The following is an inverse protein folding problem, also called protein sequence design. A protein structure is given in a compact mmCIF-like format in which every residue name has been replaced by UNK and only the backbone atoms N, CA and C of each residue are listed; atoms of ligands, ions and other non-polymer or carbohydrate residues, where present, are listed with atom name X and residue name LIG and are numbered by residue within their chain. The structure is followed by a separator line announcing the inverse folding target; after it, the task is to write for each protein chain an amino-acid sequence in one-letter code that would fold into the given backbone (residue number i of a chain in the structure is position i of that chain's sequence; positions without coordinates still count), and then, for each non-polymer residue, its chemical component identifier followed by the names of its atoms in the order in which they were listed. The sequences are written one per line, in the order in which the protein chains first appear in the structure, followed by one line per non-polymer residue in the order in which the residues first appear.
data_IF_825144315159
#
_entry.id   IF_825144315159
#
_cell.length_a   1.000
_cell.length_b   1.000
_cell.length_c   1.000
_cell.angle_alpha   90.00
_cell.angle_beta   90.00
_cell.angle_gamma   90.00
#
_symmetry.space_group_name_H-M   'P 1'
#
loop_
_entity.id
_entity.type
_entity.pdbx_description
1 polymer ?
#
# COMPACT_ATOMS: atom_id res chain seq x y z
N UNK A 1 14.96 6.68 1.48
CA UNK A 1 13.50 6.43 2.75
C UNK A 1 13.05 6.49 1.41
N UNK A 2 11.45 5.45 1.14
CA UNK A 2 10.90 5.23 -0.11
C UNK A 2 9.73 6.08 0.35
N UNK A 3 9.54 7.21 -0.57
CA UNK A 3 8.53 8.15 -0.81
C UNK A 3 7.02 7.63 -2.02
N UNK A 4 6.16 7.28 -1.53
CA UNK A 4 5.05 7.21 -1.95
C UNK A 4 4.51 7.78 -3.56
N UNK A 5 4.99 9.54 -3.45
CA UNK A 5 4.92 10.61 -4.24
C UNK A 5 5.30 10.00 -5.68
N UNK A 6 6.45 9.07 -5.93
CA UNK A 6 7.25 8.63 -6.95
C UNK A 6 6.75 7.53 -7.62
N UNK A 7 5.33 7.08 -7.24
CA UNK A 7 4.61 6.15 -8.20
C UNK A 7 3.68 6.80 -9.02
N UNK A 8 3.66 8.02 -8.92
CA UNK A 8 2.68 8.90 -10.13
C UNK A 8 1.72 7.72 -10.30
N UNK A 9 0.72 8.07 -8.99
CA UNK A 9 -0.63 7.16 -9.22
C UNK A 9 -1.36 8.89 -8.27
N UNK A 10 -2.64 8.54 -8.33
CA UNK A 10 -3.43 8.85 -7.22
C UNK A 10 -3.25 8.53 -5.77
N UNK A 11 -2.96 9.31 -4.65
CA UNK A 11 -2.77 8.42 -3.56
C UNK A 11 -4.24 9.07 -2.50
N UNK A 12 -4.98 8.14 -1.94
CA UNK A 12 -5.67 8.76 -0.71
C UNK A 12 -5.40 8.39 0.26
N UNK A 13 -5.83 8.95 1.42
CA UNK A 13 -5.56 9.05 2.96
C UNK A 13 -5.18 7.51 3.25
N UNK A 14 -3.75 7.32 3.07
CA UNK A 14 -3.67 5.27 3.72
C UNK A 14 -3.62 5.88 4.99
N UNK A 15 -4.58 4.85 6.13
CA UNK A 15 -4.83 5.08 7.43
C UNK A 15 -4.19 3.63 7.85
N UNK A 16 -4.15 2.26 7.04
CA UNK A 16 -3.49 1.26 7.53
C UNK A 16 -2.57 0.39 7.07
N UNK A 17 -1.78 -0.69 7.49
CA UNK A 17 -0.54 -1.14 6.75
C UNK A 17 -0.26 -2.51 8.10
N UNK A 18 -0.17 -3.51 7.26
CA UNK A 18 0.11 -4.51 7.16
C UNK A 18 1.27 -5.51 6.79
N UNK A 19 2.07 -6.06 7.33
CA UNK A 19 3.07 -6.90 6.83
C UNK A 19 2.31 -8.25 6.15
N UNK A 20 2.09 -8.89 4.86
CA UNK A 20 1.10 -9.63 4.10
C UNK A 20 2.17 -11.44 4.54
N UNK A 21 1.55 -11.86 3.47
CA UNK A 21 2.49 -13.07 3.36
C UNK A 21 3.43 -13.47 2.28
N UNK A 22 4.78 -14.08 2.68
CA UNK A 22 5.65 -13.87 1.88
C UNK A 22 5.52 -14.49 0.77
N UNK A 23 5.98 -14.24 -0.26
CA UNK A 23 6.11 -14.33 -1.63
C UNK A 23 6.88 -15.97 -2.17
N UNK A 24 6.66 -16.21 -3.01
CA UNK A 24 7.02 -17.49 -3.49
C UNK A 24 8.63 -17.25 -3.60
N UNK A 25 9.38 -16.47 -3.69
CA UNK A 25 10.78 -16.19 -3.64
C UNK A 25 11.22 -15.64 -2.33
N UNK A 26 10.22 -16.20 -1.24
CA UNK A 26 10.44 -15.60 0.47
C UNK A 26 10.49 -13.77 0.56
N UNK A 27 10.47 -13.22 -0.45
CA UNK A 27 10.30 -12.10 0.21
C UNK A 27 9.09 -11.14 0.59
N UNK A 28 9.08 -10.22 1.45
CA UNK A 28 8.04 -10.25 2.28
C UNK A 28 7.12 -9.17 1.40
N UNK A 29 5.81 -9.21 1.44
CA UNK A 29 5.35 -8.27 1.32
C UNK A 29 4.42 -7.33 2.55
N UNK A 30 4.25 -5.79 2.00
CA UNK A 30 3.62 -4.91 2.49
C UNK A 30 2.29 -4.23 2.05
N UNK A 31 0.87 -4.46 2.90
CA UNK A 31 -0.02 -4.26 2.17
C UNK A 31 -0.33 -2.38 2.47
N UNK A 32 -0.95 -1.30 2.25
CA UNK A 32 -1.18 -0.42 2.76
C UNK A 32 -2.53 -0.40 1.99
N UNK A 33 -3.50 0.01 2.98
CA UNK A 33 -4.85 0.56 3.02
C UNK A 33 -5.33 1.80 3.25
N UNK A 34 -6.47 2.30 2.44
CA UNK A 34 -7.53 3.63 2.93
C UNK A 34 -8.37 3.58 2.57
N UNK A 35 -9.62 3.68 3.32
CA UNK A 35 -11.15 3.52 3.55
C UNK A 35 -11.12 4.72 2.20
N UNK A 36 -13.15 4.78 2.58
CA UNK A 36 -13.16 5.54 1.69
C UNK A 36 -14.36 7.01 2.56
N UNK A 37 -14.19 6.55 3.99
CA UNK A 37 -14.66 7.27 5.04
C UNK A 37 -16.27 7.05 4.43
N UNK A 38 -17.04 6.84 3.56
CA UNK A 38 -18.52 6.68 3.28
C UNK A 38 -18.75 7.62 2.59
N UNK A 39 -17.70 8.71 1.70
CA UNK A 39 -18.20 9.66 1.03
C UNK A 39 -17.63 8.88 -0.83
N UNK A 40 -18.41 10.03 -1.08
CA UNK A 40 -17.98 9.82 -2.89
C UNK A 40 -16.75 10.09 -3.42
N UNK A 41 -16.02 10.84 -2.23
CA UNK A 41 -14.96 11.57 -2.80
C UNK A 41 -13.48 11.28 -2.67
N UNK A 42 -13.60 9.99 -1.68
CA UNK A 42 -12.40 9.27 -1.42
C UNK A 42 -12.85 8.08 -1.85
N UNK A 43 -11.99 7.33 -2.11
CA UNK A 43 -11.80 5.56 -2.55
C UNK A 43 -11.22 4.83 -1.73
N UNK A 44 -11.72 3.33 -1.43
CA UNK A 44 -11.32 2.35 -0.98
C UNK A 44 -9.63 1.89 -1.99
N UNK A 45 -8.86 2.29 -1.27
CA UNK A 45 -7.02 1.77 -2.28
C UNK A 45 -6.66 1.19 -1.51
N UNK A 46 -6.14 -0.16 -2.17
CA UNK A 46 -5.48 -0.88 -1.89
C UNK A 46 -3.91 -1.49 -2.54
N UNK A 47 -2.58 -1.09 -1.94
CA UNK A 47 -1.35 -1.03 -2.72
C UNK A 47 -0.62 -1.85 -2.03
N UNK A 48 -0.01 -2.57 -2.65
CA UNK A 48 0.74 -4.45 -2.44
C UNK A 48 1.82 -4.02 -2.97
N UNK A 49 3.28 -4.24 -2.44
CA UNK A 49 4.43 -3.74 -2.47
C UNK A 49 5.47 -5.27 -1.91
N UNK A 50 5.82 -5.70 -2.83
CA UNK A 50 7.37 -7.00 -2.42
C UNK A 50 8.59 -6.04 -1.98
N UNK A 51 8.55 -5.69 -0.85
CA UNK A 51 9.74 -5.71 0.03
C UNK A 51 11.07 -6.10 -0.63
N UNK A 52 11.95 -5.25 -0.78
CA UNK A 52 13.32 -5.86 -1.58
C UNK A 52 14.51 -5.06 -0.32
N UNK A 53 14.90 -6.58 0.46
CA UNK A 53 16.03 -6.03 1.39
C UNK A 53 17.43 -6.05 0.43
N UNK A 54 18.42 -5.15 0.76
CA UNK A 54 19.65 -4.84 0.18
C UNK A 54 20.31 -5.56 0.88
#
# INVERSE_FOLDING_TARGET
AFDLKQLNIYLDNLEGMALGSKLPDGSQTLLLVSDNNFTKRQITQFLLFKLQQS
#
